data_IF_715687039683
#
_entry.id   IF_715687039683
#
_cell.length_a   1.000
_cell.length_b   1.000
_cell.length_c   1.000
_cell.angle_alpha   90.00
_cell.angle_beta   90.00
_cell.angle_gamma   90.00
#
_symmetry.space_group_name_H-M   'P 1'
#
loop_
_entity.id
_entity.type
_entity.pdbx_description
1 polymer ?
#
# COMPACT_ATOMS: atom_id res chain seq x y z
N UNK A 1 2.53 10.05 20.11
CA UNK A 1 2.65 9.59 18.67
C UNK A 1 1.54 10.14 18.21
N UNK A 2 2.29 10.72 16.98
CA UNK A 2 0.84 11.25 15.92
C UNK A 2 0.09 9.96 15.61
N UNK A 3 -0.97 9.79 15.03
CA UNK A 3 -1.53 8.84 14.62
C UNK A 3 -2.12 9.38 12.83
N UNK A 4 -2.38 8.43 12.14
CA UNK A 4 -3.14 8.59 10.64
C UNK A 4 -4.01 7.78 10.91
N UNK A 5 -5.19 8.53 10.82
CA UNK A 5 -6.90 8.12 10.22
C UNK A 5 -6.92 7.36 9.09
N UNK A 6 -7.47 6.30 9.12
CA UNK A 6 -7.77 5.40 8.00
C UNK A 6 -8.64 6.08 6.98
N UNK A 7 -9.44 6.88 7.19
CA UNK A 7 -10.18 7.43 6.19
C UNK A 7 -9.54 8.60 5.77
N UNK A 8 -8.88 9.32 6.46
CA UNK A 8 -8.10 10.19 5.64
C UNK A 8 -6.91 9.75 4.72
N UNK A 9 -6.05 8.90 4.82
CA UNK A 9 -5.66 8.02 4.47
C UNK A 9 -6.70 7.70 2.82
N UNK A 10 -7.17 7.08 3.36
CA UNK A 10 -8.63 6.36 1.85
C UNK A 10 -8.14 7.89 0.98
N UNK A 11 -8.95 8.77 1.27
CA UNK A 11 -8.67 10.27 0.78
C UNK A 11 -7.85 10.59 -0.06
N UNK A 12 -6.32 10.25 0.88
CA UNK A 12 -5.68 11.13 0.31
C UNK A 12 -5.11 10.05 -1.26
N UNK A 13 -5.21 8.92 -1.00
CA UNK A 13 -4.92 7.80 -1.87
C UNK A 13 -5.95 8.60 -2.70
N UNK A 14 -7.27 8.43 -3.19
CA UNK A 14 -8.41 8.75 -4.26
C UNK A 14 -7.70 9.81 -4.59
N UNK A 15 -7.37 11.10 -3.91
CA UNK A 15 -6.83 12.43 -4.70
C UNK A 15 -5.55 12.05 -5.38
N UNK A 16 -4.52 10.82 -4.95
CA UNK A 16 -3.26 10.70 -5.95
C UNK A 16 -3.59 10.27 -6.77
N UNK A 17 -4.44 9.30 -6.94
CA UNK A 17 -5.21 9.05 -8.43
C UNK A 17 -5.58 9.43 -9.32
N UNK A 18 -6.31 11.08 -8.58
CA UNK A 18 -6.92 12.58 -9.62
C UNK A 18 -5.90 13.05 -9.97
N UNK A 19 -4.26 13.09 -9.87
CA UNK A 19 -3.81 14.16 -9.73
C UNK A 19 -3.02 14.45 -11.38
N UNK A 20 -2.87 12.82 -11.77
CA UNK A 20 -2.91 12.99 -13.68
C UNK A 20 -4.14 13.55 -14.44
N UNK A 21 -5.10 13.23 -13.72
CA UNK A 21 -6.28 13.29 -14.62
C UNK A 21 -7.08 14.81 -15.20
N UNK A 22 -7.46 15.03 -15.99
CA UNK A 22 -7.95 16.27 -17.06
C UNK A 22 -9.40 16.29 -16.31
N UNK A 23 -10.00 17.24 -15.36
CA UNK A 23 -10.64 17.87 -14.89
C UNK A 23 -11.30 18.65 -13.88
N UNK A 24 -11.82 19.92 -13.75
CA UNK A 24 -11.74 21.25 -12.74
C UNK A 24 -12.60 20.50 -11.31
N UNK A 25 -13.12 19.19 -11.57
CA UNK A 25 -14.27 18.90 -10.37
C UNK A 25 -13.51 17.90 -9.75
N UNK A 26 -12.61 17.22 -9.95
CA UNK A 26 -11.72 16.16 -9.19
C UNK A 26 -10.83 16.70 -8.02
N UNK A 27 -10.99 16.26 -7.09
CA UNK A 27 -10.13 16.60 -5.72
C UNK A 27 -8.91 15.29 -6.08
N UNK A 28 -8.01 16.80 -5.75
CA UNK A 28 -6.32 16.29 -5.80
C UNK A 28 -5.55 16.61 -4.72
N UNK A 29 -4.04 16.27 -4.74
CA UNK A 29 -3.27 16.17 -3.78
C UNK A 29 -3.17 17.75 -4.27
N UNK A 30 -2.72 18.62 -5.11
CA UNK A 30 -2.28 19.46 -5.52
C UNK A 30 -1.50 20.72 -4.69
N UNK A 31 -1.66 21.53 -3.74
CA UNK A 31 -1.01 22.54 -2.94
C UNK A 31 -0.38 21.72 -1.92
N UNK A 32 -0.64 20.85 -1.69
CA UNK A 32 -0.47 19.92 -0.12
C UNK A 32 1.18 18.90 -0.81
N UNK A 33 1.38 19.00 -2.01
CA UNK A 33 2.46 18.12 -2.64
C UNK A 33 3.53 19.21 -1.93
N UNK A 34 5.21 18.64 -1.75
CA UNK A 34 6.08 19.46 -1.58
C UNK A 34 7.40 18.44 -2.02
N UNK A 35 7.11 17.64 -2.57
CA UNK A 35 7.97 16.59 -3.32
C UNK A 35 7.46 15.58 -4.27
N UNK A 36 7.38 15.28 -5.36
CA UNK A 36 6.63 13.95 -6.34
C UNK A 36 8.10 12.99 -7.09
N UNK A 37 7.73 12.06 -7.47
CA UNK A 37 8.36 11.25 -7.99
C UNK A 37 7.37 10.43 -8.62
N UNK A 38 7.85 10.60 -10.45
CA UNK A 38 6.94 9.84 -11.51
C UNK A 38 8.35 9.41 -12.93
N UNK A 39 8.09 7.98 -12.16
CA UNK A 39 9.87 7.40 -13.57
C UNK A 39 9.82 6.23 -13.28
N UNK A 40 9.75 5.51 -14.70
CA UNK A 40 9.49 3.85 -14.63
C UNK A 40 8.54 3.09 -13.92
N UNK A 41 7.27 4.02 -14.28
CA UNK A 41 6.02 3.26 -13.45
C UNK A 41 5.78 3.77 -11.88
N UNK A 42 7.02 4.59 -11.50
CA UNK A 42 6.92 4.53 -9.84
C UNK A 42 6.09 5.78 -9.63
N UNK A 43 5.01 6.11 -8.88
CA UNK A 43 4.43 7.02 -8.42
C UNK A 43 4.38 6.93 -6.77
N UNK A 44 5.02 8.50 -6.07
CA UNK A 44 4.80 8.98 -4.66
C UNK A 44 4.74 10.21 -4.84
N UNK A 45 3.65 10.59 -3.87
CA UNK A 45 4.01 11.89 -3.62
C UNK A 45 4.36 12.19 -1.86
N UNK A 46 5.30 12.99 -1.51
CA UNK A 46 5.56 13.59 -0.14
C UNK A 46 4.76 14.59 0.02
N UNK A 47 3.91 14.66 0.83
CA UNK A 47 3.06 16.17 1.50
C UNK A 47 3.76 17.08 2.20
N UNK A 48 3.50 18.37 2.54
CA UNK A 48 3.98 19.13 3.41
C UNK A 48 3.53 18.73 5.05
N UNK A 49 2.79 18.17 5.02
CA UNK A 49 2.82 17.45 6.50
C UNK A 49 3.88 16.15 6.91
N UNK A 50 4.35 16.00 6.10
CA UNK A 50 5.65 14.79 6.03
C UNK A 50 4.61 13.17 6.09
N UNK A 51 3.68 13.37 5.23
CA UNK A 51 2.86 12.53 4.36
C UNK A 51 3.52 12.01 3.03
N UNK A 52 3.60 10.27 3.65
CA UNK A 52 4.50 9.55 2.11
C UNK A 52 2.91 9.11 1.81
N UNK A 53 2.31 9.36 0.07
CA UNK A 53 1.48 9.01 -0.13
C UNK A 53 1.65 8.04 -1.56
N UNK A 54 1.76 6.83 -1.79
CA UNK A 54 1.94 5.52 -3.05
C UNK A 54 0.69 5.47 -3.40
N UNK A 55 0.38 5.82 -4.55
CA UNK A 55 -0.88 5.37 -5.56
C UNK A 55 -0.31 4.30 -6.03
N UNK A 56 -0.86 2.97 -6.75
CA UNK A 56 -0.94 2.13 -7.56
C UNK A 56 -0.96 2.61 -8.84
N UNK A 57 -0.82 1.78 -9.51
CA UNK A 57 -0.36 1.99 -11.17
C UNK A 57 -1.85 3.00 -11.64
N UNK A 58 -2.12 3.32 -12.78
CA UNK A 58 -3.37 3.44 -13.06
C UNK A 58 -3.41 3.02 -14.79
N UNK A 59 -2.07 1.88 -15.00
CA UNK A 59 -1.66 0.91 -16.22
C UNK A 59 -1.78 -0.57 -16.22
N UNK A 60 -2.53 -1.29 -16.60
CA UNK A 60 -2.55 -2.70 -16.06
C UNK A 60 -1.23 -3.30 -16.56
N UNK A 61 -0.50 -2.80 -17.82
CA UNK A 61 0.93 -3.14 -18.31
C UNK A 61 2.10 -3.30 -17.34
N UNK A 62 1.85 -2.26 -16.66
CA UNK A 62 3.37 -1.88 -15.14
C UNK A 62 2.36 -2.97 -14.32
N UNK A 63 1.28 -2.97 -13.70
CA UNK A 63 0.94 -3.97 -12.79
C UNK A 63 1.29 -5.37 -13.51
N UNK A 64 1.42 -6.16 -14.40
CA UNK A 64 1.80 -7.28 -15.16
C UNK A 64 2.99 -6.84 -15.05
N UNK A 65 3.75 -6.36 -15.73
CA UNK A 65 5.29 -6.47 -15.34
C UNK A 65 5.70 -6.46 -13.43
N UNK A 66 5.16 -6.12 -12.77
CA UNK A 66 5.74 -5.94 -11.49
C UNK A 66 4.96 -7.18 -10.63
N UNK A 67 3.72 -7.29 -11.33
CA UNK A 67 3.01 -9.24 -10.76
C UNK A 67 3.68 -10.11 -10.97
N UNK A 68 4.09 -10.48 -12.75
CA UNK A 68 4.88 -11.62 -13.05
C UNK A 68 6.00 -11.93 -12.76
N UNK A 69 6.77 -11.19 -12.20
CA UNK A 69 8.25 -11.41 -11.85
C UNK A 69 8.10 -11.87 -10.55
N UNK A 70 7.49 -13.33 -10.71
CA UNK A 70 7.52 -14.09 -9.28
C UNK A 70 8.52 -14.43 -8.64
N UNK A 71 9.82 -14.21 -9.49
CA UNK A 71 11.28 -14.11 -8.94
C UNK A 71 11.22 -13.66 -7.39
N UNK A 72 12.07 -14.06 -6.48
CA UNK A 72 12.40 -13.98 -5.43
C UNK A 72 13.24 -13.39 -5.06
N UNK A 73 13.62 -12.32 -4.95
CA UNK A 73 15.27 -11.35 -4.86
C UNK A 73 15.14 -11.76 -3.07
N UNK A 74 16.94 -11.58 -2.74
CA UNK A 74 17.19 -11.61 -1.30
C UNK A 74 17.54 -10.17 -1.39
N UNK A 75 16.68 -9.45 -0.19
CA UNK A 75 16.86 -8.00 0.24
C UNK A 75 17.77 -7.64 1.66
N UNK A 76 18.68 -6.56 1.76
CA UNK A 76 19.15 -6.50 2.67
C UNK A 76 19.18 -6.60 4.03
N UNK A 77 17.96 -6.72 4.57
CA UNK A 77 17.16 -7.48 5.47
C UNK A 77 17.46 -8.78 5.82
N UNK A 78 18.36 -9.85 5.12
CA UNK A 78 18.20 -11.28 4.31
C UNK A 78 16.86 -11.75 4.20
N UNK A 79 16.06 -11.09 3.39
CA UNK A 79 14.85 -11.62 3.65
C UNK A 79 14.63 -11.82 1.78
N UNK A 80 13.99 -12.85 1.33
CA UNK A 80 13.33 -12.73 0.41
C UNK A 80 12.53 -12.27 -0.22
N UNK A 81 12.23 -10.86 -0.67
CA UNK A 81 10.80 -10.33 -1.25
C UNK A 81 10.94 -11.23 -3.06
N UNK A 82 9.21 -10.52 -3.42
CA UNK A 82 8.19 -10.80 -4.45
C UNK A 82 9.64 -9.89 -5.04
N UNK A 83 10.49 -9.86 -6.31
CA UNK A 83 11.31 -8.84 -7.15
C UNK A 83 10.89 -7.69 -7.89
N UNK A 84 9.76 -7.73 -8.72
CA UNK A 84 8.97 -6.44 -8.96
C UNK A 84 8.70 -5.24 -7.72
N UNK A 85 7.95 -5.77 -6.70
CA UNK A 85 7.49 -5.44 -5.45
C UNK A 85 9.11 -4.97 -4.83
N UNK A 86 9.56 -5.45 -4.67
CA UNK A 86 10.94 -4.84 -4.45
C UNK A 86 11.92 -3.29 -5.13
N UNK A 87 11.47 -4.13 -6.54
CA UNK A 87 12.59 -3.22 -7.20
C UNK A 87 11.47 -1.90 -7.10
N UNK A 88 10.06 -2.28 -7.01
CA UNK A 88 8.80 -0.31 -6.85
C UNK A 88 9.49 -0.38 -5.32
N UNK A 89 9.70 -0.76 -4.63
CA UNK A 89 10.10 -0.61 -3.54
C UNK A 89 11.40 0.64 -3.03
N UNK A 90 12.44 -0.02 -3.83
CA UNK A 90 13.36 0.44 -3.56
C UNK A 90 13.79 1.79 -4.12
N UNK A 91 13.06 2.19 -5.77
CA UNK A 91 12.72 3.67 -6.20
C UNK A 91 12.13 4.55 -4.97
N UNK A 92 11.02 4.43 -4.48
CA UNK A 92 10.01 4.52 -3.63
C UNK A 92 11.33 4.94 -2.28
N UNK A 93 12.15 4.15 -1.49
CA UNK A 93 12.98 4.32 -0.61
C UNK A 93 14.01 5.34 -1.05
N UNK A 94 14.39 5.06 -1.98
CA UNK A 94 15.05 6.21 -2.40
C UNK A 94 15.05 7.24 -2.60
N UNK A 95 13.80 8.17 -3.26
CA UNK A 95 12.99 9.06 -2.95
C UNK A 95 12.74 9.56 -1.73
N UNK A 96 12.44 8.41 -0.51
CA UNK A 96 12.03 9.13 0.42
C UNK A 96 12.83 9.19 1.75
N UNK A 97 13.67 8.68 1.81
CA UNK A 97 15.03 8.41 3.08
C UNK A 97 15.60 9.24 3.17
N UNK A 98 15.76 10.88 2.61
CA UNK A 98 16.29 12.34 2.92
C UNK A 98 15.50 12.44 3.49
N UNK A 99 13.88 12.64 3.17
CA UNK A 99 12.93 13.16 3.47
C UNK A 99 12.57 13.18 4.72
N UNK A 100 12.37 12.26 5.36
CA UNK A 100 12.10 11.43 6.71
C UNK A 100 10.30 11.85 7.03
N UNK A 101 9.14 10.77 6.29
CA UNK A 101 8.45 10.78 6.33
C UNK A 101 7.90 10.63 8.08
N UNK A 102 6.54 11.22 8.25
CA UNK A 102 5.93 10.80 9.25
C UNK A 102 5.18 9.39 9.19
N UNK A 103 4.68 9.55 8.09
CA UNK A 103 3.42 8.50 7.88
C UNK A 103 3.64 7.81 6.41
N UNK A 104 3.31 7.29 6.02
CA UNK A 104 3.09 6.43 4.77
C UNK A 104 1.65 5.76 4.61
N UNK A 105 1.04 6.02 3.10
CA UNK A 105 0.19 5.43 2.82
C UNK A 105 0.03 4.88 1.32
N UNK A 106 -0.30 3.47 1.49
CA UNK A 106 0.29 3.25 -0.07
C UNK A 106 -1.76 2.24 -0.44
N UNK A 107 -1.80 2.03 -1.54
CA UNK A 107 -2.63 1.23 -2.54
C UNK A 107 -2.26 0.08 -3.48
N UNK A 108 -3.06 -0.87 -3.37
CA UNK A 108 -2.30 -1.80 -4.95
C UNK A 108 -1.12 -1.80 -5.00
N UNK A 109 0.03 -1.78 -5.93
CA UNK A 109 1.24 -1.55 -5.92
C UNK A 109 1.96 -1.10 -5.14
N UNK A 110 1.19 0.73 -5.09
CA UNK A 110 1.70 1.26 -4.09
C UNK A 110 2.01 0.52 -2.42
N UNK A 111 0.83 -0.35 -2.27
CA UNK A 111 0.76 -0.68 -0.68
C UNK A 111 1.47 -1.79 -0.98
N UNK A 112 2.06 -2.46 -1.72
CA UNK A 112 3.31 -3.13 -2.01
C UNK A 112 4.99 -2.63 -1.17
N UNK A 113 4.39 -1.51 -2.02
CA UNK A 113 5.76 -0.75 -1.62
C UNK A 113 5.87 -0.04 -0.20
N UNK A 114 4.60 0.34 0.24
CA UNK A 114 4.66 1.11 1.36
C UNK A 114 4.49 -0.12 2.56
N UNK A 115 3.97 -1.16 2.55
CA UNK A 115 4.44 -2.40 3.24
C UNK A 115 6.05 -2.62 3.60
N UNK A 116 7.26 -2.49 2.50
CA UNK A 116 8.39 -3.19 2.63
C UNK A 116 9.22 -1.68 2.84
N UNK A 117 8.73 -0.38 2.22
CA UNK A 117 9.44 0.91 3.04
C UNK A 117 9.04 1.04 4.49
N UNK A 118 7.87 1.24 4.81
CA UNK A 118 7.13 1.34 6.25
C UNK A 118 8.02 0.19 7.91
N UNK A 119 8.41 -0.92 6.69
CA UNK A 119 8.81 -1.76 7.78
C UNK A 119 10.15 -1.18 7.82
N UNK A 120 10.78 -0.97 6.90
CA UNK A 120 12.47 -0.79 6.42
C UNK A 120 12.86 0.62 7.53
N UNK A 121 12.01 1.52 7.44
CA UNK A 121 12.22 2.74 7.96
C UNK A 121 11.56 2.92 9.48
N UNK A 122 10.39 2.23 9.98
CA UNK A 122 10.05 1.78 11.18
C UNK A 122 9.09 3.11 11.30
N UNK A 123 8.58 3.52 9.84
CA UNK A 123 7.33 4.52 10.20
C UNK A 123 5.98 4.33 9.88
N UNK A 124 5.15 4.76 10.61
CA UNK A 124 3.61 4.57 10.62
C UNK A 124 3.01 4.05 9.44
N UNK A 125 2.60 3.23 8.83
CA UNK A 125 1.71 2.76 7.07
C UNK A 125 1.00 2.04 7.55
N UNK A 126 -0.69 2.85 6.38
CA UNK A 126 -1.61 2.25 6.44
C UNK A 126 -1.55 1.91 4.72
N UNK A 127 -1.87 0.67 4.86
CA UNK A 127 -1.55 -0.48 3.49
C UNK A 127 -2.95 -0.69 2.73
N UNK A 128 -3.71 -0.16 1.88
CA UNK A 128 -4.69 -1.16 1.19
C UNK A 128 -4.85 -1.10 0.07
N UNK A 129 -5.48 -2.66 0.15
CA UNK A 129 -5.43 -3.45 -1.55
C UNK A 129 -3.89 -3.96 -1.36
N UNK A 130 -3.36 -4.82 -0.48
CA UNK A 130 -1.94 -4.80 -0.51
C UNK A 130 -1.46 -6.33 -1.19
N UNK A 131 -1.07 -6.53 -1.67
CA UNK A 131 -0.35 -8.21 -2.46
C UNK A 131 0.46 -8.21 -1.17
N UNK A 132 0.80 -10.19 -1.55
CA UNK A 132 1.76 -10.32 -0.60
C UNK A 132 3.11 -9.68 -1.40
N UNK A 133 4.12 -9.43 -0.42
CA UNK A 133 5.29 -9.01 -0.58
C UNK A 133 6.36 -9.85 -0.31
N UNK A 134 6.61 -10.47 0.93
CA UNK A 134 7.29 -11.52 1.97
C UNK A 134 7.59 -12.78 1.65
N UNK A 135 8.07 -13.72 1.20
CA UNK A 135 8.88 -14.69 1.41
C UNK A 135 8.88 -15.00 2.64
N UNK A 136 8.42 -16.74 3.23
CA UNK A 136 8.62 -17.19 4.17
C UNK A 136 7.84 -16.42 5.39
N UNK A 137 7.42 -17.24 6.34
CA UNK A 137 7.01 -16.75 7.98
C UNK A 137 7.72 -16.08 8.78
N UNK A 138 8.60 -16.28 8.68
CA UNK A 138 9.75 -15.35 10.01
C UNK A 138 9.39 -14.00 9.67
N UNK A 139 8.85 -13.70 10.84
CA UNK A 139 8.80 -11.70 11.20
C UNK A 139 10.45 -10.80 10.72
N UNK A 140 9.70 -9.33 10.67
CA UNK A 140 10.95 -8.73 10.22
C UNK A 140 11.25 -7.80 11.08
N UNK A 141 11.94 -7.11 11.66
CA UNK A 141 12.29 -6.07 12.09
C UNK A 141 11.14 -5.03 11.73
N UNK A 142 10.61 -4.15 12.45
CA UNK A 142 9.43 -3.30 11.82
C UNK A 142 8.35 -3.36 11.13
N UNK A 143 7.86 -4.93 11.26
CA UNK A 143 6.89 -5.17 10.63
C UNK A 143 5.69 -4.71 12.08
N UNK A 144 5.67 -4.18 13.15
CA UNK A 144 4.55 -3.45 13.69
C UNK A 144 4.46 -1.78 13.03
N UNK A 145 5.01 -1.46 12.27
CA UNK A 145 4.79 -0.31 12.09
C UNK A 145 3.45 -0.15 10.69
N UNK A 146 3.12 -1.50 10.21
CA UNK A 146 2.82 -1.35 9.51
C UNK A 146 1.37 -2.05 9.27
N UNK A 147 0.12 -1.77 8.87
CA UNK A 147 -1.32 -2.46 9.02
C UNK A 147 -2.02 -2.32 7.68
N UNK A 148 -1.79 -3.48 7.02
CA UNK A 148 -2.58 -3.73 5.83
C UNK A 148 -4.42 -4.04 6.10
N UNK A 149 -5.46 -3.13 5.61
CA UNK A 149 -6.40 -3.32 5.31
C UNK A 149 -6.78 -4.28 3.86
N UNK A 150 -7.29 -4.94 4.09
CA UNK A 150 -7.62 -5.86 3.25
C UNK A 150 -8.82 -6.44 3.11
N UNK A 151 -9.19 -6.71 1.61
CA UNK A 151 -10.94 -7.36 1.89
C UNK A 151 -10.68 -8.69 1.17
N UNK A 152 -11.50 -9.60 1.57
CA UNK A 152 -11.73 -10.86 1.28
C UNK A 152 -12.09 -11.52 -0.32
N UNK A 153 -12.61 -10.40 -0.84
CA UNK A 153 -13.29 -10.54 -2.47
C UNK A 153 -12.26 -10.23 -3.17
N UNK A 154 -11.11 -8.86 -2.83
CA UNK A 154 -9.85 -8.19 -3.47
C UNK A 154 -9.04 -9.31 -3.81
N UNK A 155 -8.93 -9.91 -5.26
CA UNK A 155 -8.07 -10.84 -5.33
C UNK A 155 -6.85 -10.20 -5.43
N UNK A 156 -6.15 -9.14 -5.67
CA UNK A 156 -4.87 -8.79 -5.26
C UNK A 156 -4.24 -8.87 -4.16
N UNK A 157 -5.13 -9.21 -3.08
CA UNK A 157 -5.08 -9.14 -1.58
C UNK A 157 -4.11 -10.75 -1.58
N UNK A 158 -4.58 -11.62 -2.30
CA UNK A 158 -4.36 -12.98 -2.61
C UNK A 158 -3.27 -13.73 -3.17
N UNK A 159 -2.53 -12.27 -4.04
CA UNK A 159 -1.22 -12.46 -5.15
C UNK A 159 -0.27 -12.10 -4.02
N UNK A 160 1.20 -12.66 -4.79
CA UNK A 160 0.36 -13.60 -5.94
C UNK A 160 0.23 -15.66 -5.00
N UNK A 161 -0.13 -16.29 -5.31
CA UNK A 161 -0.38 -17.50 -5.30
C UNK A 161 0.81 -18.64 -4.50
N UNK A 162 0.53 -19.07 -3.82
CA UNK A 162 1.56 -19.93 -3.44
C UNK A 162 1.72 -21.19 -4.55
N UNK A 163 3.15 -21.09 -4.98
CA UNK A 163 3.60 -21.84 -5.86
C UNK A 163 4.63 -22.95 -5.48
N UNK A 164 4.44 -23.85 -5.43
CA UNK A 164 5.56 -24.97 -4.71
C UNK A 164 6.01 -24.35 -3.38
N UNK A 165 7.25 -24.23 -2.91
CA UNK A 165 7.41 -23.92 -2.05
C UNK A 165 7.68 -22.28 -1.38
N UNK A 166 7.48 -21.68 -2.65
CA UNK A 166 7.22 -20.17 -2.13
C UNK A 166 6.01 -19.45 -1.57
N UNK A 167 5.91 -19.58 -0.50
CA UNK A 167 4.41 -19.10 0.11
C UNK A 167 4.78 -17.17 0.24
N UNK A 168 4.38 -16.30 -0.14
CA UNK A 168 4.29 -15.22 0.12
C UNK A 168 3.04 -14.82 1.43
N UNK A 169 3.57 -13.21 1.71
CA UNK A 169 2.58 -13.20 2.78
C UNK A 169 3.37 -11.78 2.84
N UNK A 170 1.65 -11.02 3.45
CA UNK A 170 1.54 -9.84 3.74
C UNK A 170 2.84 -9.45 4.66
N UNK A 171 3.27 -7.81 5.13
CA UNK A 171 4.60 -7.50 6.08
C UNK A 171 3.34 -6.56 7.06
N UNK A 172 3.41 -6.78 8.45
CA UNK A 172 2.61 -6.24 9.56
C UNK A 172 1.51 -6.68 9.71
N UNK A 173 0.55 -5.94 10.77
CA UNK A 173 -0.84 -6.36 10.75
C UNK A 173 -1.56 -6.21 9.42
N UNK A 174 -2.70 -7.31 9.63
CA UNK A 174 -3.68 -7.43 8.43
C UNK A 174 -5.09 -7.65 9.01
N UNK A 175 -6.07 -6.88 8.68
CA UNK A 175 -7.29 -6.52 9.08
C UNK A 175 -8.00 -6.42 7.83
N UNK A 176 -8.51 -8.25 7.66
CA UNK A 176 -9.24 -8.86 6.62
C UNK A 176 -10.62 -8.37 6.69
N UNK A 177 -11.47 -7.95 5.74
CA UNK A 177 -13.04 -7.58 6.03
C UNK A 177 -14.09 -8.11 4.87
N UNK A 178 -14.48 -8.91 5.42
CA UNK A 178 -15.36 -9.69 4.23
C UNK A 178 -16.46 -8.82 3.63
N UNK A 179 -16.63 -8.66 2.44
CA UNK A 179 -18.42 -7.45 2.27
C UNK A 179 -19.70 -8.76 2.03
N UNK A 180 -20.59 -7.94 2.43
CA UNK A 180 -22.29 -8.61 2.47
C UNK A 180 -22.42 -8.99 0.84
N UNK A 181 -21.99 -8.87 -0.22
CA UNK A 181 -21.63 -9.13 -1.71
C UNK A 181 -20.61 -8.97 -2.17
N UNK A 182 -19.98 -9.89 -3.11
CA UNK A 182 -19.23 -9.28 -4.28
C UNK A 182 -19.21 -8.33 -4.99
N UNK A 183 -18.18 -7.84 -5.35
CA UNK A 183 -18.65 -6.77 -6.25
C UNK A 183 -17.10 -6.79 -7.43
N UNK A 184 -17.14 -7.55 -7.99
CA UNK A 184 -15.82 -8.69 -8.88
C UNK A 184 -15.24 -6.90 -10.02
N UNK A 185 -14.63 -6.93 -10.15
CA UNK A 185 -14.17 -5.63 -10.91
C UNK A 185 -14.42 -3.83 -10.36
N UNK A 186 -14.77 -4.20 -8.91
CA UNK A 186 -15.19 -2.76 -8.42
C UNK A 186 -14.09 -3.32 -6.94
N UNK A 187 -14.40 -4.47 -6.59
CA UNK A 187 -13.29 -4.96 -5.09
C UNK A 187 -12.31 -4.45 -4.80
N UNK A 188 -11.07 -3.87 -5.87
CA UNK A 188 -9.92 -3.06 -5.87
C UNK A 188 -9.75 -1.67 -5.77
N UNK A 189 -11.02 -1.06 -5.50
CA UNK A 189 -10.85 0.65 -5.45
C UNK A 189 -11.18 0.80 -4.11
N UNK A 190 -10.45 1.69 -3.58
CA UNK A 190 -10.52 2.73 -2.09
C UNK A 190 -11.74 3.04 -1.67
N UNK A 191 -12.87 3.56 -2.39
CA UNK A 191 -14.03 3.71 -2.11
C UNK A 191 -14.84 2.65 -1.77
N UNK A 192 -14.32 0.99 -1.87
CA UNK A 192 -15.09 0.53 -1.83
C UNK A 192 -14.54 -0.62 -0.15
N UNK A 193 -12.93 -0.14 -0.09
CA UNK A 193 -12.82 -0.04 1.17
C UNK A 193 -12.89 0.74 2.32
N UNK A 194 -13.67 2.33 1.67
CA UNK A 194 -13.78 3.42 2.80
C UNK A 194 -15.11 2.87 2.99
N UNK A 195 -15.98 2.11 2.00
CA UNK A 195 -17.26 1.93 2.46
C UNK A 195 -17.47 0.70 3.39
N UNK A 196 -16.45 -0.57 3.55
CA UNK A 196 -17.07 -1.52 4.25
C UNK A 196 -16.15 -0.93 5.64
N UNK A 197 -14.84 -0.05 5.89
CA UNK A 197 -14.54 0.11 6.82
C UNK A 197 -15.59 0.59 7.80
N UNK A 198 -16.57 1.40 7.26
CA UNK A 198 -17.74 2.15 7.42
C UNK A 198 -18.74 1.35 8.03
N UNK A 199 -18.79 0.16 7.76
CA UNK A 199 -20.06 -0.96 8.50
C UNK A 199 -19.76 -1.19 9.91
N UNK A 200 -21.02 -1.04 10.23
CA UNK A 200 -21.17 -1.19 12.37
C UNK A 200 -20.17 -3.02 12.79
N UNK A 201 -20.02 -3.72 11.48
CA UNK A 201 -19.76 -4.90 11.73
C UNK A 201 -18.14 -4.96 12.15
N UNK A 202 -17.18 -3.83 11.76
CA UNK A 202 -15.98 -4.03 11.72
C UNK A 202 -15.52 -2.92 12.62
N UNK A 203 -16.52 -2.03 12.98
CA UNK A 203 -16.19 -1.19 13.81
C UNK A 203 -14.79 -0.94 15.06
N UNK A 204 -15.22 -2.41 15.65
CA UNK A 204 -14.16 -2.46 16.83
C UNK A 204 -12.95 -3.95 16.26
N UNK A 205 -13.32 -4.31 15.23
CA UNK A 205 -12.17 -5.14 14.60
C UNK A 205 -11.18 -4.66 13.65
N UNK A 206 -11.44 -3.30 13.37
CA UNK A 206 -10.34 -2.36 12.08
C UNK A 206 -9.73 -1.43 12.94
N UNK A 207 -9.06 -1.04 13.10
CA UNK A 207 -8.37 0.11 13.74
C UNK A 207 -8.93 1.29 13.13
N UNK A 208 -9.57 2.79 13.29
CA UNK A 208 -9.54 3.71 12.66
C UNK A 208 -8.10 4.48 12.89
N UNK A 209 -7.42 4.40 13.48
CA UNK A 209 -6.09 5.57 13.75
C UNK A 209 -4.53 4.25 13.85
N UNK A 210 -3.71 4.43 13.61
CA UNK A 210 -2.65 4.01 13.19
C UNK A 210 -1.21 4.95 13.46
N UNK A 211 -0.20 4.43 14.09
CA UNK A 211 -0.33 3.27 15.28
C UNK A 211 -0.87 2.81 16.07
N UNK A 212 -1.86 2.44 16.86
CA UNK A 212 -2.75 1.84 18.23
C UNK A 212 -1.83 2.06 18.89
#
# INVERSE_FOLDING_TARGET
>A
MAKMNVYDAGDLIDRAYNEKKKGARLKRLGSKILHQVDVAGVQAYFLKDKTLVIPGTNEPSDWADFNLRVESVKGDSGRYWHKGFMTHAQMVFMFAKGLKPKFIVGHSLGAASAQIVGASMKVPTVAFASPKVLSGKTRLSGEGWVANYLRMDDTVCHMPPGIGNKKYRHVGSRYWMAPEGVNPGEDHSIKNYMQIIKDERFKTMVPKDWPR
#
